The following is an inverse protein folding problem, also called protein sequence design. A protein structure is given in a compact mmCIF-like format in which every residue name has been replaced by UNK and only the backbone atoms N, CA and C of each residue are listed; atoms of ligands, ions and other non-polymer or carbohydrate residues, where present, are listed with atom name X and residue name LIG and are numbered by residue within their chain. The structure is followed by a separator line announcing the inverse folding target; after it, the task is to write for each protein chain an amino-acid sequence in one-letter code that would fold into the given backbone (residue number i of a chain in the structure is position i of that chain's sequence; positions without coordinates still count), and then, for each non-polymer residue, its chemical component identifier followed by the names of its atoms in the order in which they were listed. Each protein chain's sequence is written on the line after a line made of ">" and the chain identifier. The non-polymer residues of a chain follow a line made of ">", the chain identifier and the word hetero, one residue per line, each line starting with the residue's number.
data_IF_043325181703
#
_entry.id   IF_043325181703
#
_cell.length_a   1.000
_cell.length_b   1.000
_cell.length_c   1.000
_cell.angle_alpha   90.00
_cell.angle_beta   90.00
_cell.angle_gamma   90.00
#
_symmetry.space_group_name_H-M   'P 1'
#
loop_
_entity.id
_entity.type
_entity.pdbx_description
1 polymer ?
#
# COMPACT_ATOMS: atom_id res chain seq x y z
N UNK A 1 -7.05 -25.48 -3.29
CA UNK A 1 -6.73 -24.36 -2.64
C UNK A 1 -5.65 -23.61 -2.22
N UNK A 2 -5.57 -22.26 -2.91
CA UNK A 2 -4.46 -21.18 -2.60
C UNK A 2 -4.30 -21.05 -1.18
N UNK A 3 -2.89 -21.41 -0.60
CA UNK A 3 -2.96 -21.35 0.53
C UNK A 3 -2.57 -19.77 0.94
N UNK A 4 -3.45 -19.40 2.01
CA UNK A 4 -3.31 -17.99 2.20
C UNK A 4 -2.06 -17.77 3.30
N UNK A 5 -0.93 -17.33 2.60
CA UNK A 5 0.37 -16.91 3.46
C UNK A 5 -0.16 -16.11 4.39
N UNK A 6 1.36 -16.17 5.29
CA UNK A 6 1.39 -14.64 6.69
C UNK A 6 1.06 -13.76 5.74
N UNK A 7 1.81 -13.60 4.82
CA UNK A 7 2.36 -12.30 3.75
C UNK A 7 0.65 -11.96 3.08
N UNK A 8 0.17 -13.12 2.73
CA UNK A 8 -1.42 -12.56 2.22
C UNK A 8 -2.15 -11.82 3.59
N UNK A 9 -2.31 -12.31 4.70
CA UNK A 9 -2.72 -12.01 5.90
C UNK A 9 -2.35 -10.58 6.56
N UNK A 10 -1.11 -9.97 6.29
CA UNK A 10 -0.42 -9.18 7.13
C UNK A 10 -0.90 -7.60 5.80
N UNK A 11 -0.80 -8.52 4.36
CA UNK A 11 -1.59 -7.50 3.42
C UNK A 11 -2.87 -6.86 3.67
N UNK A 12 -3.94 -8.23 3.70
CA UNK A 12 -5.28 -8.04 4.22
C UNK A 12 -5.39 -6.94 5.18
N UNK A 13 -4.42 -7.47 6.51
CA UNK A 13 -4.55 -6.41 7.65
C UNK A 13 -4.77 -4.94 7.37
N UNK A 14 -3.47 -4.94 6.73
CA UNK A 14 -2.99 -3.79 6.46
C UNK A 14 -4.19 -2.64 5.45
N UNK A 15 -4.47 -3.70 4.16
CA UNK A 15 -5.80 -2.80 3.19
C UNK A 15 -6.85 -2.33 4.23
N UNK A 16 -7.35 -3.50 5.05
CA UNK A 16 -8.38 -3.33 5.86
C UNK A 16 -8.27 -2.06 7.18
N UNK A 17 -6.74 -1.95 6.96
CA UNK A 17 -6.88 -0.41 8.49
C UNK A 17 -7.03 0.67 7.41
N UNK A 18 -6.88 0.83 5.99
CA UNK A 18 -7.06 2.00 5.14
C UNK A 18 -8.28 2.07 4.61
N UNK A 19 -8.74 0.59 4.60
CA UNK A 19 -10.36 0.99 4.27
C UNK A 19 -11.04 1.68 4.60
N UNK A 20 -11.14 2.12 6.10
CA UNK A 20 -12.49 2.15 6.39
C UNK A 20 -12.54 3.53 6.57
N UNK A 21 -11.44 4.40 5.94
CA UNK A 21 -11.73 5.87 6.00
C UNK A 21 -10.79 6.28 5.16
N UNK A 22 -10.74 7.26 4.12
CA UNK A 22 -10.39 8.26 3.05
C UNK A 22 -8.87 8.68 4.54
N UNK A 23 -8.95 8.96 5.13
CA UNK A 23 -8.09 9.78 5.78
C UNK A 23 -7.29 9.02 6.67
N UNK A 24 -7.64 7.48 6.94
CA UNK A 24 -6.76 6.30 7.77
C UNK A 24 -5.52 5.63 6.89
N UNK A 25 -5.61 6.39 5.51
CA UNK A 25 -4.14 6.30 4.39
C UNK A 25 -3.44 6.97 4.83
N UNK A 26 -3.63 8.19 5.21
CA UNK A 26 -2.80 9.22 5.72
C UNK A 26 -2.10 9.42 6.94
N UNK A 27 -2.58 8.18 8.13
CA UNK A 27 -2.19 8.00 9.16
C UNK A 27 -1.59 6.56 9.26
N UNK A 28 -1.30 5.93 8.17
CA UNK A 28 -0.09 4.99 8.23
C UNK A 28 1.35 5.35 8.50
N UNK A 29 2.37 5.28 9.00
CA UNK A 29 3.73 5.56 9.66
C UNK A 29 4.45 4.86 8.26
N UNK A 30 5.64 5.54 8.12
CA UNK A 30 6.17 5.15 7.07
C UNK A 30 6.67 3.68 6.80
N UNK A 31 6.79 2.86 7.96
CA UNK A 31 7.21 1.58 8.04
C UNK A 31 6.05 0.44 7.88
N UNK A 32 5.13 0.87 7.94
CA UNK A 32 3.19 0.71 7.39
C UNK A 32 3.33 0.52 6.08
N UNK A 33 3.58 1.98 5.38
CA UNK A 33 3.27 2.18 4.28
C UNK A 33 4.52 1.33 3.43
N UNK A 34 5.90 1.54 3.62
CA UNK A 34 7.23 0.32 3.24
C UNK A 34 6.73 -0.88 3.17
N UNK A 35 5.96 -1.57 4.41
CA UNK A 35 5.56 -2.84 4.55
C UNK A 35 4.20 -3.56 3.58
N UNK A 36 3.83 -2.14 3.52
CA UNK A 36 2.40 -2.47 2.58
C UNK A 36 3.06 -2.63 0.87
N UNK A 37 3.89 -1.30 0.53
CA UNK A 37 4.66 -1.58 -0.62
C UNK A 37 5.12 -2.85 -1.43
N UNK A 38 5.90 -2.96 -0.52
CA UNK A 38 6.80 -4.57 -0.42
C UNK A 38 5.50 -6.09 -0.81
N UNK A 39 4.43 -5.72 0.29
CA UNK A 39 3.18 -7.01 0.04
C UNK A 39 2.81 -6.69 -1.55
N UNK A 40 2.37 -5.73 -1.48
CA UNK A 40 1.69 -5.61 -2.90
C UNK A 40 2.44 -5.93 -4.27
N UNK A 41 4.13 -5.62 -4.26
CA UNK A 41 4.99 -5.55 -5.14
C UNK A 41 4.88 -7.15 -5.49
N UNK A 42 4.97 -7.80 -4.32
CA UNK A 42 5.20 -9.49 -4.26
C UNK A 42 3.95 -10.46 -4.68
N UNK A 43 2.43 -9.55 -4.79
CA UNK A 43 1.65 -9.84 -4.96
C UNK A 43 1.16 -10.11 -6.64
N UNK A 44 1.46 -11.19 -7.30
CA UNK A 44 0.68 -11.30 -8.38
C UNK A 44 -0.87 -11.47 -9.19
N UNK A 45 -1.07 -10.20 -9.64
CA UNK A 45 -2.35 -9.98 -10.16
C UNK A 45 -2.80 -10.04 -11.59
N UNK A 46 -1.67 -10.22 -12.29
CA UNK A 46 -1.41 -10.86 -13.80
C UNK A 46 -2.76 -11.25 -14.43
N UNK A 47 -3.11 -12.08 -13.71
CA UNK A 47 -4.37 -13.15 -13.98
C UNK A 47 -5.84 -11.94 -13.72
N UNK A 48 -5.85 -10.64 -13.53
CA UNK A 48 -6.49 -10.28 -13.47
C UNK A 48 -6.23 -8.21 -13.73
N UNK A 49 -6.43 -8.07 -14.96
CA UNK A 49 -6.11 -6.64 -15.48
C UNK A 49 -6.65 -5.57 -14.46
N UNK A 50 -7.58 -5.50 -14.02
CA UNK A 50 -8.17 -4.58 -12.87
C UNK A 50 -7.77 -4.47 -11.79
N UNK A 51 -7.88 -5.65 -11.52
CA UNK A 51 -6.84 -5.64 -10.28
C UNK A 51 -5.32 -5.22 -10.17
N UNK A 52 -4.44 -5.41 -11.36
CA UNK A 52 -3.19 -4.81 -11.77
C UNK A 52 -3.23 -3.58 -11.90
N UNK A 53 -4.10 -3.05 -12.79
CA UNK A 53 -4.43 -1.63 -12.50
C UNK A 53 -4.38 -0.70 -11.66
N UNK A 54 -5.24 -1.31 -10.80
CA UNK A 54 -5.70 -0.17 -9.31
C UNK A 54 -4.49 -0.96 -8.21
N UNK A 55 -3.61 -2.31 -8.35
CA UNK A 55 -2.54 -2.39 -7.71
C UNK A 55 -1.70 -1.08 -8.09
N UNK A 56 -1.06 -0.99 -9.48
CA UNK A 56 -0.35 -0.11 -10.02
C UNK A 56 -0.46 1.57 -9.32
N UNK A 57 -1.77 1.88 -9.47
CA UNK A 57 -2.52 3.22 -9.43
C UNK A 57 -1.94 3.08 -7.46
N UNK A 58 -2.28 2.26 -6.52
CA UNK A 58 -1.87 1.68 -5.07
C UNK A 58 -0.58 2.09 -4.64
N UNK A 59 0.41 1.35 -5.49
CA UNK A 59 1.90 1.83 -5.26
C UNK A 59 2.39 3.48 -5.56
N UNK A 60 1.74 3.37 -6.78
CA UNK A 60 2.47 4.93 -6.69
C UNK A 60 1.59 6.16 -5.50
N UNK A 61 0.62 5.81 -5.09
CA UNK A 61 0.34 6.75 -3.61
C UNK A 61 0.34 6.39 -2.66
N UNK A 62 1.08 5.42 -1.97
CA UNK A 62 2.28 4.94 -1.54
C UNK A 62 3.63 5.83 -1.62
N UNK A 63 4.03 5.59 -2.54
CA UNK A 63 5.17 6.30 -2.89
C UNK A 63 5.65 7.27 -2.82
N UNK A 64 4.42 8.42 -3.62
CA UNK A 64 4.04 9.87 -3.24
C UNK A 64 4.32 10.22 -1.45
N UNK A 65 3.47 9.40 -0.78
CA UNK A 65 3.02 9.22 0.72
C UNK A 65 4.32 9.06 1.30
N UNK A 66 5.50 8.04 1.16
CA UNK A 66 6.18 7.85 1.94
C UNK A 66 7.56 9.05 1.15
N UNK A 67 7.54 9.57 0.00
CA UNK A 67 8.83 10.73 -0.19
C UNK A 67 7.79 12.04 0.66
N UNK A 68 6.95 12.49 0.77
CA UNK A 68 6.57 13.41 1.59
C UNK A 68 6.51 13.34 3.33
N UNK A 69 6.53 11.82 3.52
CA UNK A 69 7.04 11.92 4.86
C UNK A 69 8.65 11.89 5.07
N UNK A 70 9.64 11.62 3.86
CA UNK A 70 10.77 11.72 3.90
C UNK A 70 11.49 12.89 3.87
N UNK A 71 10.99 13.30 2.74
CA UNK A 71 11.03 14.90 2.01
C UNK A 71 10.42 16.03 2.15
N UNK A 72 9.23 15.71 2.24
CA UNK A 72 8.50 16.71 2.26
C UNK A 72 8.00 17.24 4.13
N UNK A 73 9.24 17.83 4.53
CA UNK A 73 9.49 18.93 5.39
C UNK A 73 9.97 20.10 4.17
N UNK A 74 9.87 19.79 3.27
CA UNK A 74 11.03 20.73 2.51
C UNK A 74 10.40 21.34 1.21
N UNK A 75 9.33 20.82 0.66
CA UNK A 75 8.49 21.41 -0.59
C UNK A 75 7.27 22.38 -0.53
N UNK A 76 6.49 22.54 0.13
CA UNK A 76 5.34 22.76 0.54
C UNK A 76 5.66 23.73 1.84
N UNK A 77 6.29 24.70 2.17
CA UNK A 77 7.12 25.54 3.07
C UNK A 77 6.97 26.63 2.99
#
# INVERSE_FOLDING_TARGET
>A
MTEITSEDRERIKLLTLISSSKHEFDKLSLEQLARLEELLKKKDYSHDKKADKSKTKFLKRINVRIYELTEGKGIWG
#
